data_IF_905574071319
#
_entry.id   IF_905574071319
#
_cell.length_a   1.000
_cell.length_b   1.000
_cell.length_c   1.000
_cell.angle_alpha   90.00
_cell.angle_beta   90.00
_cell.angle_gamma   90.00
#
_symmetry.space_group_name_H-M   'P 1'
#
loop_
_entity.id
_entity.type
_entity.pdbx_description
1 polymer ?
#
# COMPACT_ATOMS: atom_id res chain seq x y z
N UNK A 1 21.38 -0.38 -10.70
CA UNK A 1 21.59 0.94 -10.40
C UNK A 1 21.22 2.66 -10.69
N UNK A 2 21.56 2.65 -11.94
CA UNK A 2 20.96 3.97 -12.30
C UNK A 2 19.68 4.88 -11.97
N UNK A 3 18.72 3.57 -12.22
CA UNK A 3 17.42 3.90 -11.74
C UNK A 3 16.83 4.37 -10.45
N UNK A 4 17.57 3.66 -9.44
CA UNK A 4 17.17 3.58 -8.43
C UNK A 4 18.08 4.90 -7.86
N UNK A 5 19.01 5.33 -7.93
CA UNK A 5 19.42 7.19 -8.20
C UNK A 5 18.27 7.93 -8.29
N UNK A 6 18.15 7.53 -9.82
CA UNK A 6 17.05 8.21 -10.49
C UNK A 6 15.80 8.77 -9.73
N UNK A 7 15.53 7.87 -9.23
CA UNK A 7 14.38 7.49 -8.16
C UNK A 7 14.18 8.21 -7.19
N UNK A 8 15.64 8.15 -6.44
CA UNK A 8 15.89 8.69 -4.72
C UNK A 8 15.99 10.51 -5.58
N UNK A 9 16.57 10.58 -6.12
CA UNK A 9 16.54 12.26 -6.69
C UNK A 9 14.86 12.79 -6.95
N UNK A 10 13.67 12.08 -7.20
CA UNK A 10 12.85 12.39 -7.98
C UNK A 10 11.80 11.67 -6.77
N UNK A 11 12.29 11.53 -5.29
CA UNK A 11 11.52 10.91 -4.35
C UNK A 11 10.35 12.16 -3.75
N UNK A 12 10.64 13.25 -3.90
CA UNK A 12 9.74 14.23 -3.06
C UNK A 12 8.76 14.33 -4.26
N UNK A 13 8.66 14.14 -5.27
CA UNK A 13 7.70 13.94 -6.40
C UNK A 13 7.13 13.43 -6.84
N UNK A 14 7.56 11.90 -6.81
CA UNK A 14 6.89 10.96 -6.49
C UNK A 14 5.48 10.68 -5.18
N UNK A 15 6.48 11.21 -4.25
CA UNK A 15 5.30 11.07 -2.73
C UNK A 15 4.02 12.33 -2.95
N UNK A 16 4.68 13.40 -3.31
CA UNK A 16 3.51 14.11 -3.57
C UNK A 16 2.41 13.51 -4.38
N UNK A 17 2.52 12.73 -5.63
CA UNK A 17 1.57 12.71 -6.61
C UNK A 17 1.01 11.34 -5.75
N UNK A 18 1.33 10.95 -4.88
CA UNK A 18 0.89 9.68 -4.06
C UNK A 18 -0.01 9.77 -3.10
N UNK A 19 0.48 11.15 -2.44
CA UNK A 19 -0.17 11.81 -1.56
C UNK A 19 -1.34 12.94 -1.68
N UNK A 20 -1.38 13.23 -2.99
CA UNK A 20 -2.52 14.01 -3.67
C UNK A 20 -3.38 13.07 -4.08
N UNK A 21 -3.38 11.73 -4.15
CA UNK A 21 -4.53 10.93 -4.23
C UNK A 21 -4.86 10.52 -3.26
N UNK A 22 -4.70 10.28 -2.10
CA UNK A 22 -5.38 9.79 -0.29
C UNK A 22 -5.46 10.74 0.70
N UNK A 23 -4.60 12.22 0.15
CA UNK A 23 -5.03 13.20 1.29
C UNK A 23 -5.53 14.09 0.37
N UNK A 24 -6.70 14.65 0.71
CA UNK A 24 -7.44 15.97 -0.09
C UNK A 24 -6.33 17.07 0.37
N UNK A 25 -6.58 17.76 -0.68
CA UNK A 25 -6.23 18.93 -0.67
C UNK A 25 -4.50 19.08 -0.54
N UNK A 26 -3.73 17.93 -0.40
CA UNK A 26 -2.23 18.62 0.08
C UNK A 26 -1.67 18.76 -1.11
N UNK A 27 -0.51 20.29 -1.09
CA UNK A 27 0.33 20.84 -1.66
C UNK A 27 1.39 20.04 -1.86
N UNK A 28 2.48 20.37 -2.36
CA UNK A 28 3.64 20.46 -3.13
C UNK A 28 4.80 21.08 -1.71
N UNK A 29 4.50 22.00 -1.20
CA UNK A 29 5.27 22.82 0.03
C UNK A 29 4.47 21.76 1.11
N UNK A 30 3.87 21.29 1.56
CA UNK A 30 3.27 20.75 2.40
C UNK A 30 3.79 19.14 2.40
N UNK A 31 3.72 18.71 1.71
CA UNK A 31 4.42 17.21 1.54
C UNK A 31 6.20 17.81 1.66
N UNK A 32 6.59 18.44 1.37
CA UNK A 32 8.23 18.85 1.38
C UNK A 32 8.10 19.12 2.86
N UNK A 33 7.74 19.99 3.78
CA UNK A 33 7.67 20.09 4.94
C UNK A 33 7.89 18.61 5.88
N UNK A 34 6.63 17.89 5.71
CA UNK A 34 6.71 16.62 5.92
C UNK A 34 7.65 15.94 6.13
N UNK A 35 8.32 15.67 4.88
CA UNK A 35 9.40 14.97 4.22
C UNK A 35 10.96 14.96 4.85
N UNK A 36 10.74 16.69 5.21
CA UNK A 36 11.54 16.86 5.93
C UNK A 36 11.50 17.12 7.83
N UNK A 37 10.57 16.73 8.05
CA UNK A 37 10.18 16.21 9.32
C UNK A 37 9.33 17.15 10.35
N UNK A 38 8.76 18.46 9.57
CA UNK A 38 7.85 19.63 10.00
C UNK A 38 6.77 18.88 9.77
N UNK A 39 5.36 19.44 10.62
CA UNK A 39 4.07 19.27 10.87
C UNK A 39 3.79 20.76 9.64
N UNK A 40 3.10 20.35 8.60
CA UNK A 40 2.14 21.70 8.19
C UNK A 40 0.92 22.08 8.56
N UNK A 41 1.17 23.31 9.07
CA UNK A 41 -0.14 24.43 9.33
C UNK A 41 -1.22 23.86 8.90
N UNK A 42 -2.19 23.83 10.12
CA UNK A 42 -3.88 23.30 9.57
C UNK A 42 -4.22 21.62 8.52
N UNK A 43 -2.87 20.99 8.74
CA UNK A 43 -3.43 19.44 8.26
C UNK A 43 -3.84 18.42 9.38
N UNK A 44 -4.32 17.28 9.37
CA UNK A 44 -4.84 16.92 10.08
C UNK A 44 -3.36 15.70 10.64
N UNK A 45 -3.85 15.28 11.40
CA UNK A 45 -2.73 14.22 12.27
C UNK A 45 -2.55 13.09 11.16
N UNK A 46 -3.53 12.59 11.18
CA UNK A 46 -3.59 11.21 10.15
C UNK A 46 -3.27 11.30 8.94
N UNK A 47 -3.85 12.32 8.11
CA UNK A 47 -2.88 13.02 6.88
C UNK A 47 -1.81 12.89 6.83
N UNK A 48 -0.56 13.52 7.78
CA UNK A 48 0.33 13.31 7.94
C UNK A 48 1.16 12.25 8.57
N UNK A 49 0.83 11.59 9.22
CA UNK A 49 0.85 10.11 9.24
C UNK A 49 0.46 9.19 7.89
N UNK A 50 0.19 9.39 7.13
CA UNK A 50 -0.63 8.81 5.61
C UNK A 50 1.25 9.21 5.16
N UNK A 51 1.12 10.35 4.72
CA UNK A 51 2.58 10.94 4.13
C UNK A 51 3.90 10.47 4.50
N UNK A 52 3.90 10.52 5.77
CA UNK A 52 5.04 9.91 6.29
C UNK A 52 5.25 8.18 6.52
N UNK A 53 4.10 7.45 6.10
CA UNK A 53 4.11 5.79 5.51
C UNK A 53 4.31 5.62 4.44
N UNK A 54 4.16 6.94 3.28
CA UNK A 54 4.16 6.72 2.02
C UNK A 54 5.81 7.02 1.70
N UNK A 55 6.11 7.80 2.65
CA UNK A 55 7.96 8.08 3.04
C UNK A 55 8.34 6.98 2.53
N UNK A 56 8.40 6.01 4.16
CA UNK A 56 8.50 4.93 4.38
C UNK A 56 8.68 4.12 3.53
N UNK A 57 7.00 3.41 2.90
CA UNK A 57 7.27 2.83 1.75
C UNK A 57 8.17 2.56 1.13
N UNK A 58 8.30 4.04 0.26
CA UNK A 58 9.47 4.39 -0.78
C UNK A 58 10.93 3.79 0.38
N UNK A 59 11.27 4.03 1.35
CA UNK A 59 12.47 3.50 1.82
C UNK A 59 12.97 2.38 1.59
N UNK A 60 11.68 1.36 2.13
CA UNK A 60 11.93 0.18 1.65
C UNK A 60 11.90 -0.64 0.56
N UNK A 61 11.06 0.18 -0.32
CA UNK A 61 11.08 -0.45 -1.41
C UNK A 61 12.89 -0.41 -2.60
N UNK A 62 13.14 0.90 -1.63
CA UNK A 62 14.56 1.22 -2.32
C UNK A 62 15.87 0.14 -1.77
N UNK A 63 15.61 -0.19 -0.27
CA UNK A 63 16.38 -1.13 0.27
C UNK A 63 16.25 -2.60 0.00
N UNK A 64 14.77 -2.47 -0.70
CA UNK A 64 14.63 -4.07 -0.84
C UNK A 64 14.29 -4.18 -2.51
N UNK A 65 14.87 -3.49 -3.32
CA UNK A 65 14.47 -3.39 -4.87
C UNK A 65 15.17 -4.91 -5.18
N UNK A 66 15.81 -5.92 -4.89
CA UNK A 66 16.16 -6.87 -5.85
C UNK A 66 15.48 -8.07 -5.01
N UNK A 67 14.67 -7.85 -4.10
CA UNK A 67 14.08 -8.66 -3.60
C UNK A 67 13.09 -9.15 -4.21
N UNK A 68 12.23 -10.82 -4.12
CA UNK A 68 10.97 -11.09 -5.15
C UNK A 68 9.99 -10.32 -4.41
N UNK A 69 9.03 -10.05 -5.28
CA UNK A 69 7.95 -10.12 -4.83
C UNK A 69 7.06 -10.83 -4.89
N UNK A 70 7.14 -11.01 -3.11
CA UNK A 70 6.57 -12.69 -2.97
C UNK A 70 5.32 -11.59 -2.04
N UNK A 71 4.61 -12.42 -1.20
CA UNK A 71 3.30 -12.24 -0.35
C UNK A 71 3.77 -11.11 1.36
N UNK A 72 5.23 -11.72 1.20
CA UNK A 72 5.95 -11.24 2.54
C UNK A 72 5.86 -9.75 2.12
N UNK A 73 6.80 -9.58 0.99
CA UNK A 73 7.26 -8.60 0.90
C UNK A 73 5.69 -7.22 0.49
N UNK A 74 5.36 -7.97 -0.27
CA UNK A 74 3.76 -6.86 -0.26
C UNK A 74 3.04 -6.72 1.30
N UNK A 75 3.05 -7.55 1.84
CA UNK A 75 2.39 -7.79 3.36
C UNK A 75 3.40 -6.62 4.04
N UNK A 76 4.84 -6.84 4.31
CA UNK A 76 5.38 -5.73 4.60
C UNK A 76 4.56 -4.28 4.30
N UNK A 77 5.23 -4.10 2.54
CA UNK A 77 4.79 -2.87 2.08
C UNK A 77 3.23 -2.18 2.73
N UNK A 78 2.35 -3.31 2.85
CA UNK A 78 1.35 -2.60 3.12
C UNK A 78 0.96 -1.85 4.28
N UNK A 79 1.23 -3.29 5.70
CA UNK A 79 1.64 -2.79 6.65
C UNK A 79 2.59 -1.60 7.47
N UNK A 80 3.55 -1.13 6.80
CA UNK A 80 4.03 0.42 6.55
C UNK A 80 3.35 1.47 6.30
N UNK A 81 2.44 1.30 5.24
CA UNK A 81 1.46 2.46 4.58
C UNK A 81 0.13 1.90 5.96
N UNK A 82 0.24 1.55 6.29
CA UNK A 82 -0.93 1.02 7.19
C UNK A 82 -0.74 1.48 8.86
N UNK A 83 0.64 1.27 8.71
CA UNK A 83 1.01 1.79 10.18
C UNK A 83 0.45 3.03 11.01
N UNK A 84 -0.30 3.06 12.27
CA UNK A 84 -0.68 4.20 13.14
C UNK A 84 -2.56 4.36 12.52
N UNK A 85 -2.70 3.74 11.42
CA UNK A 85 -4.11 4.12 10.97
C UNK A 85 -5.25 3.29 10.41
N UNK A 86 -4.13 1.85 10.16
CA UNK A 86 -4.64 0.81 9.43
C UNK A 86 -4.86 -0.81 10.77
N UNK A 87 -5.99 -1.15 12.03
CA UNK A 87 -5.70 -1.51 13.00
C UNK A 87 -4.88 -3.37 12.33
N UNK A 88 -5.62 -3.43 10.86
CA UNK A 88 -5.26 -4.49 10.66
C UNK A 88 -3.96 -4.59 9.12
N UNK A 89 -3.29 -3.76 9.52
CA UNK A 89 -2.19 -3.59 8.62
C UNK A 89 -1.60 -4.64 8.15
N UNK A 90 -0.99 -4.64 6.76
CA UNK A 90 0.09 -6.00 6.22
C UNK A 90 -0.73 -7.86 6.43
N UNK A 91 -2.16 -7.42 6.85
CA UNK A 91 -3.02 -8.77 6.44
C UNK A 91 -3.98 -8.94 5.41
N UNK A 92 -4.20 -9.53 4.77
CA UNK A 92 -5.44 -9.70 3.80
C UNK A 92 -6.73 -9.54 4.62
N UNK A 93 -7.30 -8.34 3.80
CA UNK A 93 -9.01 -8.11 4.72
C UNK A 93 -9.93 -9.09 4.67
N UNK A 94 -10.58 -9.30 5.86
CA UNK A 94 -11.78 -10.34 5.87
C UNK A 94 -13.31 -10.02 5.17
N UNK A 95 -13.44 -8.57 5.42
CA UNK A 95 -14.53 -7.95 5.01
C UNK A 95 -14.69 -7.46 3.82
N UNK A 96 -16.16 -6.99 3.52
CA UNK A 96 -16.09 -6.91 1.87
C UNK A 96 -16.10 -4.89 2.10
N UNK A 97 -15.47 -4.70 0.86
CA UNK A 97 -15.51 -3.44 0.68
C UNK A 97 -15.93 -3.15 -0.67
N UNK A 98 -16.79 -1.95 -1.07
CA UNK A 98 -16.91 -1.13 -2.24
C UNK A 98 -15.16 -0.21 -2.81
N UNK A 99 -15.05 -0.15 -3.85
CA UNK A 99 -14.35 0.96 -4.77
C UNK A 99 -15.59 1.88 -5.15
N UNK A 100 -15.30 3.26 -5.06
CA UNK A 100 -16.41 4.20 -5.24
C UNK A 100 -15.84 4.60 -7.29
N UNK A 101 -16.67 4.88 -7.73
CA UNK A 101 -16.54 5.01 -9.38
C UNK A 101 -16.19 3.64 -9.95
N UNK A 102 -16.20 2.59 -9.51
CA UNK A 102 -15.83 1.10 -10.32
C UNK A 102 -17.38 0.35 -10.78
N UNK A 103 -18.72 1.21 -10.07
CA UNK A 103 -19.66 0.74 -10.35
C UNK A 103 -20.02 -0.44 -11.39
N UNK A 104 -19.75 0.15 -12.50
CA UNK A 104 -20.07 -0.07 -13.87
C UNK A 104 -19.32 -1.47 -14.39
N UNK A 105 -18.07 -1.98 -13.38
CA UNK A 105 -17.18 -3.49 -13.37
C UNK A 105 -18.32 -4.16 -12.24
N UNK A 106 -19.44 -4.01 -11.55
CA UNK A 106 -20.28 -4.68 -10.42
C UNK A 106 -21.50 -4.88 -11.31
N UNK A 107 -21.29 -6.20 -11.50
CA UNK A 107 -22.65 -6.70 -12.83
C UNK A 107 -23.47 -7.04 -11.59
N UNK A 108 -23.24 -7.12 -10.11
CA UNK A 108 -24.27 -7.77 -9.06
C UNK A 108 -23.62 -6.85 -8.10
N UNK A 109 -24.76 -6.50 -6.91
CA UNK A 109 -24.19 -6.30 -5.49
C UNK A 109 -23.64 -7.92 -4.67
N UNK A 110 -23.61 -8.96 -5.19
CA UNK A 110 -23.22 -9.92 -4.75
C UNK A 110 -21.78 -9.92 -4.80
N UNK A 111 -21.17 -9.93 -3.96
CA UNK A 111 -19.58 -9.85 -3.46
C UNK A 111 -19.31 -11.53 -3.78
N UNK A 112 -19.89 -12.10 -3.69
CA UNK A 112 -19.32 -13.88 -3.85
C UNK A 112 -18.41 -13.93 -5.70
N UNK A 113 -19.16 -13.50 -6.84
CA UNK A 113 -18.52 -13.17 -7.93
C UNK A 113 -17.42 -12.89 -7.94
N UNK A 114 -16.90 -11.79 -7.04
CA UNK A 114 -15.74 -10.80 -6.94
C UNK A 114 -14.84 -11.71 -6.20
N UNK A 115 -14.98 -11.98 -4.87
CA UNK A 115 -14.03 -12.85 -4.08
C UNK A 115 -13.44 -13.62 -5.02
N UNK A 116 -14.58 -14.69 -5.73
CA UNK A 116 -13.91 -16.26 -6.62
C UNK A 116 -12.90 -15.22 -7.99
N UNK A 117 -13.20 -14.28 -8.52
CA UNK A 117 -12.73 -13.81 -9.45
C UNK A 117 -10.84 -13.73 -9.14
N UNK A 118 -11.14 -12.66 -7.75
CA UNK A 118 -9.39 -12.26 -6.86
C UNK A 118 -9.05 -13.34 -6.71
N UNK A 119 -9.50 -14.30 -6.57
CA UNK A 119 -8.74 -15.55 -5.66
C UNK A 119 -7.94 -16.19 -7.14
N UNK A 120 -8.66 -15.75 -8.24
CA UNK A 120 -8.56 -17.02 -9.61
C UNK A 120 -7.47 -15.86 -10.41
N UNK A 121 -7.70 -14.87 -10.35
CA UNK A 121 -7.28 -13.81 -11.12
C UNK A 121 -5.62 -12.96 -10.48
N UNK A 122 -6.20 -12.47 -9.21
CA UNK A 122 -5.75 -11.07 -8.50
C UNK A 122 -4.30 -11.48 -7.88
N UNK A 123 -4.50 -13.13 -6.96
CA UNK A 123 -3.43 -13.37 -6.51
C UNK A 123 -2.94 -14.48 -7.47
N UNK A 124 -3.10 -14.94 -7.90
CA UNK A 124 -2.94 -16.59 -9.45
C UNK A 124 -1.69 -16.29 -9.75
N UNK A 125 -0.47 -15.09 -9.35
CA UNK A 125 0.84 -15.04 -10.01
C UNK A 125 1.88 -15.06 -9.11
N UNK A 126 1.24 -14.94 -8.43
CA UNK A 126 2.88 -15.12 -7.52
C UNK A 126 2.88 -16.75 -7.71
N UNK A 127 3.94 -17.36 -8.83
CA UNK A 127 4.18 -19.09 -9.08
C UNK A 127 4.30 -19.55 -7.08
N UNK A 128 3.88 -20.71 -7.24
CA UNK A 128 3.53 -21.81 -5.78
C UNK A 128 4.14 -21.03 -4.29
N UNK A 129 3.65 -19.65 -4.26
CA UNK A 129 4.17 -19.36 -2.66
C UNK A 129 3.53 -20.63 -1.88
N UNK A 130 4.48 -20.53 -0.92
CA UNK A 130 4.23 -21.47 0.28
C UNK A 130 3.53 -21.55 0.85
N UNK A 131 2.32 -20.51 0.98
CA UNK A 131 0.99 -20.13 1.61
C UNK A 131 0.24 -21.74 2.01
N UNK A 132 0.34 -22.56 1.33
CA UNK A 132 -0.31 -24.21 1.10
C UNK A 132 0.41 -24.79 2.53
N UNK A 133 1.09 -24.75 2.62
CA UNK A 133 2.06 -25.43 3.69
C UNK A 133 1.92 -24.07 5.38
N UNK A 134 1.35 -23.71 5.30
CA UNK A 134 1.36 -22.71 6.53
C UNK A 134 0.11 -23.01 7.03
N UNK A 135 -0.92 -23.50 6.62
CA UNK A 135 -2.06 -23.98 7.03
C UNK A 135 -2.58 -25.37 7.68
N UNK A 136 -1.33 -25.85 7.55
CA UNK A 136 -1.15 -27.20 7.78
C UNK A 136 -0.55 -27.38 9.11
N UNK A 137 0.08 -26.86 8.97
CA UNK A 137 1.23 -26.52 10.63
C UNK A 137 0.63 -26.01 12.14
N UNK A 138 -0.92 -25.34 11.77
CA UNK A 138 -1.61 -24.61 12.74
C UNK A 138 -2.92 -25.63 13.45
N UNK A 139 -2.71 -26.89 12.81
CA UNK A 139 -3.71 -28.01 12.93
C UNK A 139 -3.29 -29.06 13.32
N UNK A 140 -1.95 -29.53 13.68
CA UNK A 140 -1.60 -30.03 14.98
C UNK A 140 -1.12 -30.03 15.93
#
# INVERSE_FOLDING_TARGET
MMAVELAKRQLIDVMWKTANIEVDGITFPDTQEIFEGRAPANMAVDDIIVVNNIKRAWMFLFENVDQPIDWQYVSEYNRILGEGLIRDAGKLRTNDVRIGGTLHYYESNDDVPFRSWLKDNAIGRLGRSPISECRNEAAN
#
